data_IF_543842678338
#
_entry.id   IF_543842678338
#
_cell.length_a   1.000
_cell.length_b   1.000
_cell.length_c   1.000
_cell.angle_alpha   90.00
_cell.angle_beta   90.00
_cell.angle_gamma   90.00
#
_symmetry.space_group_name_H-M   'P 1'
#
loop_
_entity.id
_entity.type
_entity.pdbx_description
1 polymer ?
#
# COMPACT_ATOMS: atom_id res chain seq x y z
N UNK A 1 -17.06 -17.32 -6.09
CA UNK A 1 -16.16 -16.83 -7.00
C UNK A 1 -16.12 -15.33 -7.01
N UNK A 2 -15.29 -14.39 -6.68
CA UNK A 2 -15.41 -12.74 -6.43
C UNK A 2 -16.61 -12.05 -7.20
N UNK A 3 -16.94 -12.52 -8.13
CA UNK A 3 -18.18 -11.59 -8.58
C UNK A 3 -19.53 -11.71 -8.15
N UNK A 4 -19.98 -13.01 -7.53
CA UNK A 4 -21.09 -13.58 -7.25
C UNK A 4 -21.30 -12.97 -5.05
N UNK A 5 -19.79 -11.95 -4.67
CA UNK A 5 -19.60 -11.71 -3.58
C UNK A 5 -19.77 -10.34 -3.59
N UNK A 6 -19.38 -9.14 -4.61
CA UNK A 6 -20.40 -8.08 -4.92
C UNK A 6 -21.67 -8.39 -5.49
N UNK A 7 -22.08 -8.95 -6.18
CA UNK A 7 -23.87 -9.06 -6.45
C UNK A 7 -24.31 -9.05 -5.40
N UNK A 8 -23.75 -9.51 -4.04
CA UNK A 8 -23.95 -9.39 -2.75
C UNK A 8 -24.09 -8.14 -2.07
N UNK A 9 -23.68 -7.02 -2.23
CA UNK A 9 -22.97 -6.02 -1.71
C UNK A 9 -22.15 -6.29 -0.23
N UNK A 10 -21.29 -7.14 -0.59
CA UNK A 10 -19.85 -7.68 0.40
C UNK A 10 -19.13 -7.37 -0.23
N UNK A 11 -17.60 -6.98 0.33
CA UNK A 11 -16.29 -6.49 0.23
C UNK A 11 -16.01 -7.99 0.54
N UNK A 12 -15.16 -8.42 -0.43
CA UNK A 12 -14.61 -9.87 -0.22
C UNK A 12 -13.00 -9.90 0.33
N UNK A 13 -12.93 -10.44 1.38
CA UNK A 13 -11.04 -10.71 1.71
C UNK A 13 -10.82 -11.81 1.03
N UNK A 14 -9.79 -12.10 0.73
CA UNK A 14 -9.21 -13.05 0.31
C UNK A 14 -7.61 -13.49 0.56
N UNK A 15 -7.83 -14.47 0.97
CA UNK A 15 -5.86 -15.07 1.75
C UNK A 15 -5.41 -15.58 -0.32
N UNK A 16 -3.86 -14.78 -0.58
CA UNK A 16 -3.41 -15.19 -2.17
C UNK A 16 -2.21 -14.39 -2.09
N UNK A 17 -1.16 -15.49 -1.29
CA UNK A 17 -0.15 -15.04 -0.56
C UNK A 17 0.49 -14.35 -2.20
N UNK A 18 0.54 -15.50 -3.55
CA UNK A 18 1.11 -15.49 -4.48
C UNK A 18 0.25 -14.50 -5.61
N UNK A 19 -0.63 -13.53 -4.94
CA UNK A 19 -1.15 -12.58 -5.94
C UNK A 19 -1.43 -12.70 -7.48
N UNK A 20 -2.34 -14.47 -7.09
CA UNK A 20 -2.39 -14.74 -8.64
C UNK A 20 -4.41 -13.93 -8.66
N UNK A 21 -4.95 -14.29 -7.52
CA UNK A 21 -6.28 -12.99 -8.16
C UNK A 21 -6.45 -11.78 -9.11
N UNK A 22 -5.10 -10.90 -9.07
CA UNK A 22 -4.60 -10.15 -9.96
C UNK A 22 -4.56 -10.72 -11.61
N UNK A 23 -4.54 -11.81 -11.85
CA UNK A 23 -4.56 -12.34 -12.50
C UNK A 23 -5.95 -12.30 -13.65
N UNK A 24 -6.85 -12.56 -12.72
CA UNK A 24 -8.21 -13.15 -12.82
C UNK A 24 -9.11 -11.84 -12.75
N UNK A 25 -9.21 -10.69 -11.99
CA UNK A 25 -9.53 -9.76 -11.71
C UNK A 25 -9.11 -8.49 -12.77
N UNK A 26 -7.71 -8.63 -13.34
CA UNK A 26 -7.20 -7.48 -13.66
C UNK A 26 -7.60 -6.21 -13.88
N UNK A 27 -7.21 -5.93 -12.29
CA UNK A 27 -8.04 -4.48 -12.06
C UNK A 27 -7.23 -3.21 -12.72
N UNK A 28 -7.89 -2.17 -12.99
CA UNK A 28 -7.40 -1.30 -13.43
C UNK A 28 -6.64 -0.43 -12.20
N UNK A 29 -7.25 -0.32 -11.00
CA UNK A 29 -6.15 0.13 -9.84
C UNK A 29 -6.02 -1.19 -9.12
N UNK A 30 -4.33 -1.16 -8.65
CA UNK A 30 -3.63 -1.75 -7.59
C UNK A 30 -3.31 -0.94 -6.76
N UNK A 31 -3.38 -1.08 -5.59
CA UNK A 31 -3.10 -0.48 -4.13
C UNK A 31 -2.26 -1.36 -3.47
N UNK A 32 -0.80 -1.23 -3.36
CA UNK A 32 0.17 -1.40 -2.25
C UNK A 32 0.34 -1.12 -1.02
N UNK A 33 -0.41 -1.89 -0.35
CA UNK A 33 -0.64 -1.50 1.21
C UNK A 33 0.59 -2.53 2.08
N UNK A 34 1.10 -3.17 1.56
CA UNK A 34 1.96 -3.91 2.76
C UNK A 34 3.18 -3.24 3.20
N UNK A 35 2.90 -3.40 4.56
CA UNK A 35 3.60 -2.95 5.68
C UNK A 35 5.16 -3.53 5.80
N UNK A 36 5.61 -3.78 4.69
CA UNK A 36 7.26 -4.33 4.65
C UNK A 36 8.03 -2.90 4.21
N UNK A 37 8.29 -1.55 4.06
CA UNK A 37 9.02 -0.79 3.89
C UNK A 37 10.14 -1.00 3.21
N UNK A 38 9.85 -1.90 1.74
CA UNK A 38 10.92 -2.02 1.26
C UNK A 38 9.54 -2.71 -0.52
N UNK A 39 9.38 -2.81 -1.91
CA UNK A 39 9.00 -3.40 -2.48
C UNK A 39 9.43 -4.90 -2.68
N UNK A 40 8.48 -5.57 -2.25
CA UNK A 40 8.41 -7.05 -2.16
C UNK A 40 8.10 -7.69 -3.90
N UNK A 41 7.93 -6.95 -5.00
CA UNK A 41 7.58 -7.56 -6.10
C UNK A 41 6.35 -7.20 -6.80
N UNK A 42 5.71 -5.35 -6.47
CA UNK A 42 5.03 -4.55 -7.22
C UNK A 42 5.64 -4.04 -8.10
N UNK A 43 4.98 -3.90 -9.46
CA UNK A 43 5.18 -3.50 -10.76
C UNK A 43 4.66 -2.34 -11.24
N UNK A 44 5.05 -1.21 -11.63
CA UNK A 44 4.37 -0.37 -12.03
C UNK A 44 3.17 -0.86 -13.32
N UNK A 45 3.70 -1.76 -14.05
CA UNK A 45 2.98 -2.72 -14.81
C UNK A 45 1.70 -3.46 -14.32
N UNK A 46 1.64 -3.63 -12.81
CA UNK A 46 0.51 -4.45 -12.62
C UNK A 46 -0.90 -4.12 -12.54
N UNK A 47 -1.02 -2.74 -12.94
CA UNK A 47 -2.32 -2.58 -13.21
C UNK A 47 -2.41 -1.07 -14.12
N UNK A 48 -3.19 -0.85 -14.77
CA UNK A 48 -3.44 0.76 -15.32
C UNK A 48 -2.56 1.85 -14.36
N UNK A 49 -3.48 1.84 -13.05
CA UNK A 49 -2.80 2.62 -12.17
C UNK A 49 -2.65 2.05 -11.23
N UNK A 50 -0.81 2.06 -10.60
CA UNK A 50 -0.44 1.51 -9.66
C UNK A 50 -0.31 2.33 -8.42
N UNK A 51 -0.52 2.16 -7.15
CA UNK A 51 -0.49 3.30 -6.42
C UNK A 51 0.37 2.64 -5.40
N UNK A 52 1.48 2.67 -4.88
CA UNK A 52 2.15 2.00 -3.80
C UNK A 52 2.06 3.36 -2.30
N UNK A 53 1.78 3.08 -1.12
CA UNK A 53 1.95 3.44 0.43
C UNK A 53 2.67 3.33 0.90
N UNK A 54 3.44 4.59 1.15
CA UNK A 54 4.38 4.68 2.03
C UNK A 54 6.24 4.55 1.38
N UNK A 55 6.98 4.23 2.69
CA UNK A 55 8.19 3.95 1.81
C UNK A 55 8.55 2.94 1.32
N UNK A 56 9.46 2.67 0.48
CA UNK A 56 10.14 1.36 -0.19
C UNK A 56 9.52 1.54 -1.36
N UNK A 57 8.81 2.23 -2.31
CA UNK A 57 8.64 2.79 -3.50
C UNK A 57 9.09 3.70 -4.08
N UNK A 58 9.02 3.76 -5.36
CA UNK A 58 9.50 5.17 -5.99
C UNK A 58 8.34 5.21 -7.66
N UNK A 59 8.38 6.79 -7.05
CA UNK A 59 6.97 6.92 -7.86
C UNK A 59 7.62 7.16 -9.51
N UNK A 60 7.14 6.66 -10.71
CA UNK A 60 7.94 6.98 -12.11
C UNK A 60 8.62 5.19 -12.44
N UNK A 61 9.21 4.53 -11.05
CA UNK A 61 9.73 3.13 -11.04
C UNK A 61 8.96 2.01 -10.66
N UNK A 62 8.91 1.96 -9.51
CA UNK A 62 7.74 0.87 -8.85
C UNK A 62 6.20 0.92 -8.83
N UNK A 63 6.15 1.93 -8.65
CA UNK A 63 4.72 2.49 -9.09
C UNK A 63 4.34 3.61 -9.51
N UNK A 64 3.12 4.17 -9.98
CA UNK A 64 2.35 5.27 -10.62
C UNK A 64 2.96 6.47 -9.93
N UNK A 65 2.19 6.45 -8.79
CA UNK A 65 2.71 7.51 -7.44
C UNK A 65 2.30 6.77 -6.45
N UNK A 66 3.43 7.43 -5.37
CA UNK A 66 3.22 6.90 -3.95
C UNK A 66 2.55 7.92 -2.65
N UNK A 67 1.69 7.48 -2.49
CA UNK A 67 0.98 8.13 -0.94
C UNK A 67 1.67 8.27 0.04
N UNK A 68 2.23 9.46 1.03
CA UNK A 68 2.86 9.61 2.15
C UNK A 68 1.89 8.94 3.36
N UNK A 69 2.46 8.10 4.19
CA UNK A 69 2.22 7.48 4.87
C UNK A 69 2.53 7.62 6.22
N UNK A 70 3.63 8.28 6.47
CA UNK A 70 4.64 9.16 7.75
C UNK A 70 3.50 10.08 8.24
N UNK A 71 3.53 10.36 9.77
CA UNK A 71 2.17 10.78 10.46
C UNK A 71 2.87 12.13 10.44
N UNK A 72 3.69 13.20 9.48
CA UNK A 72 4.16 14.02 9.09
C UNK A 72 3.07 15.06 9.06
N UNK A 73 3.51 16.28 8.17
CA UNK A 73 2.49 17.48 7.91
C UNK A 73 2.04 16.89 6.10
N UNK A 74 2.89 15.85 5.97
CA UNK A 74 2.92 15.24 4.62
C UNK A 74 2.36 14.31 4.16
N UNK A 75 1.35 14.34 5.29
CA UNK A 75 0.29 12.50 5.49
C UNK A 75 -0.51 12.92 4.75
N UNK A 76 -0.61 11.43 3.62
CA UNK A 76 -1.61 11.59 2.35
C UNK A 76 -1.15 12.02 1.29
N UNK A 77 -0.10 13.04 1.32
CA UNK A 77 0.53 13.91 0.24
C UNK A 77 0.47 12.61 -1.17
N UNK A 78 0.11 12.60 -2.30
CA UNK A 78 0.56 12.46 -3.40
C UNK A 78 1.15 12.82 -3.79
N UNK A 79 2.33 11.35 -4.04
CA UNK A 79 3.70 12.06 -4.96
C UNK A 79 3.86 11.59 -6.13
N UNK A 80 4.36 11.98 -6.93
CA UNK A 80 3.85 11.71 -8.63
C UNK A 80 5.50 11.75 -9.22
N UNK A 81 6.41 12.03 -8.35
CA UNK A 81 8.27 11.86 -8.54
C UNK A 81 8.57 11.27 -7.10
N UNK A 82 9.92 10.25 -7.20
CA UNK A 82 10.46 10.39 -5.97
C UNK A 82 9.37 9.23 -4.62
N UNK A 83 10.30 9.44 -3.48
CA UNK A 83 9.90 8.37 -2.81
C UNK A 83 8.89 8.85 -1.53
N UNK A 84 8.25 7.93 -0.25
CA UNK A 84 8.12 8.72 0.92
C UNK A 84 9.09 9.09 1.40
N UNK A 85 8.48 9.66 2.59
CA UNK A 85 9.44 9.97 3.75
C UNK A 85 9.82 8.47 4.12
N UNK A 86 11.01 8.45 4.87
CA UNK A 86 12.16 6.97 4.99
C UNK A 86 11.17 7.09 6.61
N UNK A 87 10.54 5.81 7.21
CA UNK A 87 10.66 5.26 7.85
C UNK A 87 11.57 5.64 9.17
N UNK A 88 11.30 6.59 10.25
CA UNK A 88 12.06 7.46 11.05
C UNK A 88 12.57 6.09 12.13
N UNK A 89 11.65 5.05 11.98
CA UNK A 89 11.84 4.42 12.94
C UNK A 89 11.36 4.37 14.86
N UNK A 90 10.99 5.77 14.75
CA UNK A 90 10.55 6.99 16.43
C UNK A 90 9.40 6.05 16.29
N UNK A 91 8.11 5.46 17.02
CA UNK A 91 7.19 5.70 16.94
C UNK A 91 6.88 7.31 17.58
N UNK A 92 5.26 7.45 17.00
CA UNK A 92 4.89 9.17 17.24
C UNK A 92 4.55 8.88 18.59
N UNK A 93 4.65 9.38 19.90
CA UNK A 93 3.90 9.50 21.03
C UNK A 93 2.25 9.92 20.90
N UNK A 94 1.37 8.33 20.85
CA UNK A 94 -0.69 8.17 20.91
C UNK A 94 -0.53 8.34 22.68
N UNK A 95 -0.55 9.43 22.79
CA UNK A 95 -1.03 10.43 24.54
C UNK A 95 -0.14 9.30 25.53
N UNK A 96 0.65 9.81 25.22
CA UNK A 96 2.22 9.32 26.11
C UNK A 96 2.05 8.29 26.66
N UNK A 97 2.02 7.23 25.57
CA UNK A 97 2.63 5.95 25.73
C UNK A 97 3.32 5.22 24.31
N UNK A 98 4.75 5.68 24.55
CA UNK A 98 5.69 5.64 23.49
C UNK A 98 5.82 4.06 23.19
N UNK A 99 5.57 2.94 23.74
CA UNK A 99 5.91 1.84 23.47
C UNK A 99 4.52 0.32 23.38
N UNK A 100 3.59 0.89 23.78
CA UNK A 100 2.40 0.13 23.69
C UNK A 100 1.70 -0.27 22.33
N UNK A 101 2.28 -0.71 21.32
CA UNK A 101 1.69 -1.45 20.34
C UNK A 101 3.17 -1.93 18.84
N UNK A 102 3.49 -2.77 18.94
CA UNK A 102 4.37 -3.83 17.90
C UNK A 102 4.39 -5.01 18.69
N UNK A 103 3.64 -5.48 18.60
CA UNK A 103 3.73 -7.20 18.37
C UNK A 103 3.24 -7.97 17.32
N UNK A 104 4.00 -8.06 16.27
CA UNK A 104 4.06 -8.96 14.79
C UNK A 104 5.60 -9.67 14.80
#
# INVERSE_FOLDING_TARGET
MLPGVWEKNKLPIIIDPEVKTRDILRPSILIDAIMAKRNLGTKITDATLVIGLGPGFQAGKDVHVVVETNNSESLGKVIFEGEAEKDSGIPIPIMGLTFERVQS
#
